data_IF_548178283288
#
_entry.id   IF_548178283288
#
_cell.length_a   1.000
_cell.length_b   1.000
_cell.length_c   1.000
_cell.angle_alpha   90.00
_cell.angle_beta   90.00
_cell.angle_gamma   90.00
#
_symmetry.space_group_name_H-M   'P 1'
#
loop_
_entity.id
_entity.type
_entity.pdbx_description
1 polymer ?
#
# COMPACT_ATOMS: atom_id res chain seq x y z
N UNK A 1 -27.32 -6.82 8.99
CA UNK A 1 -25.73 -6.85 8.52
C UNK A 1 -25.98 -6.81 7.47
N UNK A 2 -25.48 -5.94 6.51
CA UNK A 2 -25.13 -5.07 5.03
C UNK A 2 -24.20 -5.94 4.86
N UNK A 3 -24.93 -6.77 3.18
CA UNK A 3 -23.67 -7.56 2.36
C UNK A 3 -22.80 -6.80 2.11
N UNK A 4 -22.48 -5.49 1.76
CA UNK A 4 -21.47 -5.07 1.42
C UNK A 4 -20.49 -4.49 2.31
N UNK A 5 -20.34 -4.81 3.37
CA UNK A 5 -19.16 -4.61 4.63
C UNK A 5 -18.55 -5.98 4.55
N UNK A 6 -19.45 -7.43 4.61
CA UNK A 6 -18.63 -8.38 4.50
C UNK A 6 -18.02 -8.32 3.17
N UNK A 7 -18.27 -8.14 1.85
CA UNK A 7 -17.49 -8.41 0.68
C UNK A 7 -16.03 -7.23 1.03
N UNK A 8 -16.23 -6.24 1.25
CA UNK A 8 -15.49 -5.26 1.95
C UNK A 8 -13.93 -6.03 2.57
N UNK A 9 -14.59 -6.70 4.08
CA UNK A 9 -13.68 -7.77 5.02
C UNK A 9 -13.04 -8.42 3.82
N UNK A 10 -13.76 -9.26 3.25
CA UNK A 10 -13.23 -10.41 1.94
C UNK A 10 -12.22 -9.81 1.39
N UNK A 11 -12.11 -9.14 0.91
CA UNK A 11 -11.64 -8.21 0.06
C UNK A 11 -10.01 -7.91 0.55
N UNK A 12 -9.94 -7.43 1.78
CA UNK A 12 -8.76 -6.67 2.76
C UNK A 12 -8.51 -7.57 2.95
N UNK A 13 -8.91 -9.12 3.67
CA UNK A 13 -8.64 -9.74 3.69
C UNK A 13 -7.77 -10.81 2.48
N UNK A 14 -8.19 -11.37 1.92
CA UNK A 14 -7.68 -11.54 0.31
C UNK A 14 -6.24 -10.78 0.50
N UNK A 15 -6.49 -9.58 0.49
CA UNK A 15 -6.05 -8.78 -0.12
C UNK A 15 -3.98 -8.87 0.98
N UNK A 16 -4.09 -8.87 2.40
CA UNK A 16 -3.08 -9.40 3.42
C UNK A 16 -3.03 -10.65 3.42
N UNK A 17 -3.76 -11.32 3.03
CA UNK A 17 -3.32 -12.81 2.90
C UNK A 17 -2.56 -13.24 1.64
N UNK A 18 -2.40 -11.86 0.61
CA UNK A 18 -2.14 -12.18 -0.54
C UNK A 18 -2.30 -12.89 -1.73
N UNK A 19 -3.70 -13.63 -1.30
CA UNK A 19 -4.38 -14.80 -2.11
C UNK A 19 -4.69 -14.46 -4.09
N UNK A 20 -4.18 -12.78 -4.04
CA UNK A 20 -4.26 -12.19 -5.62
C UNK A 20 -3.13 -12.81 -6.30
N UNK A 21 -2.24 -13.30 -5.31
CA UNK A 21 -1.37 -13.90 -6.70
C UNK A 21 -0.14 -11.93 -6.29
N UNK A 22 0.94 -12.79 -6.76
CA UNK A 22 2.56 -11.28 -6.81
C UNK A 22 2.35 -10.30 -7.67
N UNK A 23 2.13 -10.98 -8.90
CA UNK A 23 2.00 -9.77 -10.09
C UNK A 23 0.53 -9.20 -9.89
N UNK A 24 -0.68 -9.16 -9.26
CA UNK A 24 -1.57 -8.19 -8.93
C UNK A 24 -1.33 -7.35 -8.26
N UNK A 25 -0.78 -8.42 -6.92
CA UNK A 25 0.20 -7.83 -5.92
C UNK A 25 0.65 -6.63 -5.64
N UNK A 26 1.55 -7.00 -6.22
CA UNK A 26 2.80 -5.92 -6.65
C UNK A 26 2.54 -5.08 -7.93
N UNK A 27 2.16 -5.16 -9.03
CA UNK A 27 1.68 -4.20 -10.23
C UNK A 27 0.08 -3.15 -9.93
N UNK A 28 -0.55 -4.39 -9.72
CA UNK A 28 -1.68 -3.28 -9.71
C UNK A 28 -2.16 -2.58 -7.95
N UNK A 29 -1.73 -3.55 -7.25
CA UNK A 29 -1.87 -2.74 -5.60
C UNK A 29 -0.96 -2.01 -5.58
N UNK A 30 0.07 -2.31 -5.61
CA UNK A 30 1.80 -1.56 -5.35
C UNK A 30 2.21 -0.55 -6.37
N UNK A 31 2.03 -0.78 -7.48
CA UNK A 31 2.54 0.36 -8.62
C UNK A 31 1.42 1.38 -8.85
N UNK A 32 0.27 0.57 -9.42
CA UNK A 32 -1.02 1.02 -10.16
C UNK A 32 -1.79 2.22 -8.96
N UNK A 33 -1.96 1.74 -7.72
CA UNK A 33 -3.07 2.10 -6.82
C UNK A 33 -1.67 3.50 -6.42
N UNK A 34 -0.17 3.13 -6.19
CA UNK A 34 0.69 4.06 -5.64
C UNK A 34 0.44 5.42 -6.20
N UNK A 35 0.08 5.09 -7.66
CA UNK A 35 0.55 5.93 -8.95
C UNK A 35 -0.58 6.94 -8.94
N UNK A 36 -1.50 6.07 -8.41
CA UNK A 36 -3.15 6.97 -8.38
C UNK A 36 -3.21 7.74 -6.75
N UNK A 37 -2.46 7.44 -6.20
CA UNK A 37 -2.37 8.07 -4.52
C UNK A 37 -1.27 9.21 -4.89
N UNK A 38 0.10 9.24 -5.78
CA UNK A 38 0.49 10.11 -5.99
C UNK A 38 0.22 11.55 -6.84
N UNK A 39 -1.17 11.04 -7.91
CA UNK A 39 -1.81 11.87 -8.23
C UNK A 39 -2.56 13.15 -7.84
N UNK A 40 -3.32 11.87 -6.65
CA UNK A 40 -4.02 12.84 -5.27
C UNK A 40 -3.37 13.71 -4.27
N UNK A 41 -2.34 12.76 -4.13
CA UNK A 41 -0.97 13.87 -3.12
C UNK A 41 -1.20 15.56 -4.01
N UNK A 42 -0.79 15.32 -5.00
CA UNK A 42 -0.66 16.32 -5.84
C UNK A 42 -0.90 17.68 -5.56
N UNK A 43 -2.99 16.90 -6.38
CA UNK A 43 -3.98 17.76 -5.95
C UNK A 43 -4.71 18.19 -4.51
N UNK A 44 -3.88 17.58 -3.40
CA UNK A 44 -4.22 18.37 -2.21
C UNK A 44 -3.01 19.20 -1.71
N UNK A 45 -2.10 18.81 -2.38
CA UNK A 45 -0.75 20.23 -2.16
C UNK A 45 -1.13 21.04 -2.83
N UNK A 46 -1.44 21.28 -3.68
CA UNK A 46 -1.99 22.30 -4.89
C UNK A 46 -3.40 23.25 -3.95
N UNK A 47 -3.92 22.45 -2.41
CA UNK A 47 -5.42 22.99 -2.30
C UNK A 47 -5.03 24.00 -0.89
N UNK A 48 -3.58 24.00 -0.74
CA UNK A 48 -3.47 24.14 0.23
C UNK A 48 -3.53 24.34 1.95
N UNK A 49 -4.51 22.97 1.68
CA UNK A 49 -5.27 22.53 3.12
C UNK A 49 -4.46 21.74 3.65
N UNK A 50 -3.74 22.04 4.87
CA UNK A 50 -3.18 21.56 6.22
C UNK A 50 -4.04 20.40 6.39
N UNK A 51 -5.16 20.49 6.62
CA UNK A 51 -5.95 19.16 6.99
C UNK A 51 -6.39 18.40 6.17
N UNK A 52 -6.36 18.75 4.59
CA UNK A 52 -6.58 17.75 4.06
C UNK A 52 -5.43 16.95 3.58
N UNK A 53 -3.71 17.66 3.52
CA UNK A 53 -3.05 16.95 3.82
C UNK A 53 -2.74 16.15 4.86
N UNK A 54 -2.81 16.06 5.75
CA UNK A 54 -3.05 15.02 6.95
C UNK A 54 -4.29 13.75 7.06
N UNK A 55 -5.21 14.36 6.50
CA UNK A 55 -6.13 12.93 6.41
C UNK A 55 -5.62 12.19 4.91
N UNK A 56 -5.50 12.68 4.10
CA UNK A 56 -4.63 11.91 2.67
C UNK A 56 -3.65 11.30 3.38
N UNK A 57 -2.67 11.57 3.86
CA UNK A 57 -1.24 10.76 4.65
C UNK A 57 -1.64 9.72 5.32
N UNK A 58 -2.68 10.05 6.42
CA UNK A 58 -2.94 8.85 7.29
C UNK A 58 -3.51 8.00 6.34
N UNK A 59 -4.89 8.07 5.58
CA UNK A 59 -5.17 6.99 4.43
C UNK A 59 -3.85 6.40 3.95
N UNK A 60 -3.56 6.82 3.14
CA UNK A 60 -2.47 6.57 2.25
C UNK A 60 -1.28 5.48 3.15
N UNK A 61 -0.78 5.78 4.61
CA UNK A 61 -0.43 5.04 5.52
C UNK A 61 -1.07 3.49 5.77
N UNK A 62 -2.23 3.82 5.89
CA UNK A 62 -2.99 2.57 6.60
C UNK A 62 -2.99 1.76 5.17
N UNK A 63 -3.12 2.24 3.94
CA UNK A 63 -3.30 1.55 2.86
C UNK A 63 -1.98 0.85 2.20
N UNK A 64 -0.89 1.42 2.75
CA UNK A 64 0.69 1.32 2.43
C UNK A 64 0.97 -0.12 3.00
N UNK A 65 0.69 0.07 4.73
CA UNK A 65 0.53 -0.90 5.85
C UNK A 65 -0.28 -2.53 5.05
N UNK A 66 -1.02 -2.52 4.50
CA UNK A 66 -2.10 -3.28 4.25
C UNK A 66 -1.29 -4.04 3.21
N UNK A 67 -0.69 -3.05 2.12
CA UNK A 67 -0.35 -3.65 0.33
C UNK A 67 1.19 -4.50 0.70
N UNK A 68 1.47 -3.73 1.74
CA UNK A 68 3.22 -3.99 2.27
C UNK A 68 2.81 -5.90 3.03
N UNK A 69 2.24 -5.94 3.82
CA UNK A 69 1.49 -7.25 3.97
C UNK A 69 1.10 -8.53 3.38
N UNK A 70 0.64 -7.53 2.05
CA UNK A 70 -0.24 -8.38 1.24
C UNK A 70 0.83 -8.90 -0.47
N UNK A 71 1.60 -8.11 -0.18
CA UNK A 71 3.01 -7.89 -0.94
C UNK A 71 4.03 -9.07 -0.30
N UNK A 72 3.98 -9.10 0.74
CA UNK A 72 5.31 -10.07 1.29
C UNK A 72 4.51 -11.45 1.22
N UNK A 73 3.57 -11.78 1.96
CA UNK A 73 2.57 -12.79 2.11
C UNK A 73 2.26 -13.54 0.64
N UNK A 74 2.24 -12.68 -0.47
CA UNK A 74 2.07 -13.00 -2.02
C UNK A 74 3.60 -13.34 -2.27
N UNK A 75 4.68 -12.75 -1.82
CA UNK A 75 5.80 -13.08 -2.23
C UNK A 75 6.88 -14.74 -1.10
N UNK A 76 5.56 -14.72 -0.19
CA UNK A 76 6.74 -15.88 0.34
C UNK A 76 5.53 -17.05 -0.61
N UNK A 77 4.52 -16.93 -0.79
CA UNK A 77 3.69 -18.23 -1.05
C UNK A 77 4.07 -18.45 -2.95
N UNK A 78 4.78 -17.56 -3.97
CA UNK A 78 4.87 -17.49 -5.61
C UNK A 78 5.78 -18.79 -5.39
N UNK A 79 5.33 -19.52 -6.08
CA UNK A 79 5.94 -20.62 -6.82
C UNK A 79 6.62 -20.39 -8.13
N UNK A 80 6.49 -19.05 -8.52
CA UNK A 80 7.20 -18.62 -10.11
C UNK A 80 8.71 -18.60 -10.02
N UNK A 81 8.95 -17.64 -10.78
CA UNK A 81 10.82 -17.33 -10.94
C UNK A 81 10.60 -16.49 -9.54
N UNK A 82 12.39 -16.89 -8.79
CA UNK A 82 12.22 -16.20 -7.73
C UNK A 82 12.62 -14.95 -8.06
N UNK A 83 12.98 -14.12 -9.40
CA UNK A 83 13.40 -12.88 -9.58
C UNK A 83 12.54 -12.08 -9.01
N UNK A 84 10.99 -12.64 -9.35
CA UNK A 84 9.99 -11.58 -9.32
C UNK A 84 9.81 -11.51 -7.41
N UNK A 85 9.82 -12.64 -6.60
CA UNK A 85 10.22 -12.88 -4.96
C UNK A 85 10.96 -12.06 -4.21
N UNK A 86 12.23 -11.46 -5.22
CA UNK A 86 13.52 -10.61 -4.24
C UNK A 86 12.91 -9.23 -4.76
N UNK A 87 12.68 -9.44 -6.07
CA UNK A 87 12.34 -7.58 -6.36
C UNK A 87 11.01 -7.49 -5.42
N UNK A 88 9.63 -8.51 -5.06
CA UNK A 88 8.29 -7.73 -4.06
C UNK A 88 9.29 -7.33 -2.67
N UNK A 89 10.01 -8.36 -2.45
CA UNK A 89 10.40 -8.14 -0.90
C UNK A 89 11.73 -6.98 -1.04
N UNK A 90 12.43 -6.79 -1.89
CA UNK A 90 13.18 -4.89 -1.90
C UNK A 90 12.49 -4.39 -2.08
N UNK A 91 11.04 -4.19 -2.61
CA UNK A 91 9.63 -3.07 -2.53
C UNK A 91 9.94 -3.08 -1.30
N UNK A 92 9.43 -4.19 -0.56
CA UNK A 92 8.49 -4.34 0.84
C UNK A 92 9.61 -2.98 1.59
N UNK A 93 11.16 -3.71 1.61
CA UNK A 93 11.88 -3.14 2.73
C UNK A 93 11.95 -1.66 2.31
N UNK A 94 11.88 -1.45 0.91
CA UNK A 94 12.40 -0.29 0.75
C UNK A 94 11.68 1.10 1.02
N UNK A 95 9.92 0.41 0.84
CA UNK A 95 8.82 1.32 1.91
C UNK A 95 8.94 1.23 2.78
N UNK A 96 9.11 0.39 3.70
CA UNK A 96 9.02 0.68 5.09
C UNK A 96 10.35 1.50 5.42
N UNK A 97 11.07 1.43 4.85
CA UNK A 97 11.99 2.44 5.09
C UNK A 97 11.54 4.07 4.77
N UNK A 98 10.91 4.17 3.54
CA UNK A 98 10.15 5.31 3.35
C UNK A 98 9.12 5.77 4.14
N UNK A 99 8.33 4.96 4.92
CA UNK A 99 7.49 5.31 5.16
C UNK A 99 8.06 5.94 7.07
N UNK A 100 9.03 4.90 7.45
CA UNK A 100 9.83 5.32 8.82
C UNK A 100 10.31 6.57 8.59
N UNK A 101 10.45 7.44 7.40
CA UNK A 101 11.47 8.78 7.29
C UNK A 101 10.13 9.52 7.29
N UNK A 102 9.25 9.34 6.39
CA UNK A 102 7.82 9.96 6.55
C UNK A 102 7.24 10.47 7.85
N UNK A 103 7.47 9.15 8.77
CA UNK A 103 6.74 9.48 10.04
C UNK A 103 7.91 10.26 11.01
N UNK A 104 9.04 10.39 10.76
CA UNK A 104 10.15 11.24 11.37
C UNK A 104 9.83 12.95 11.07
N UNK A 105 9.53 13.13 9.52
CA UNK A 105 9.23 14.73 9.08
C UNK A 105 8.04 14.68 10.00
N UNK A 106 6.95 13.86 9.54
CA UNK A 106 5.70 14.47 10.16
C UNK A 106 5.74 14.49 11.59
N UNK A 107 6.81 13.89 12.44
CA UNK A 107 6.99 14.94 13.57
C UNK A 107 7.55 15.90 14.36
N UNK A 108 8.39 16.38 13.43
CA UNK A 108 9.29 17.64 13.23
C UNK A 108 9.12 18.59 12.37
N UNK A 109 7.64 18.41 11.81
CA UNK A 109 6.59 19.31 11.57
C UNK A 109 6.13 20.34 12.70
#
# INVERSE_FOLDING_TARGET
MDDSQEIQKVFFKKLIDGDFGLAKTYWFYGVLVGLIGQIIMLGVEMSESIALVIITILAALTYNVCQMIGTWNAANRYTGSKIWTVLAKITVALGVIAITFTIIILTNL
#
